data_IF_869447551196
#
_entry.id   IF_869447551196
#
_cell.length_a   1.000
_cell.length_b   1.000
_cell.length_c   1.000
_cell.angle_alpha   90.00
_cell.angle_beta   90.00
_cell.angle_gamma   90.00
#
_symmetry.space_group_name_H-M   'P 1'
#
loop_
_entity.id
_entity.type
_entity.pdbx_description
1 polymer ?
#
# COMPACT_ATOMS: atom_id res chain seq x y z
N UNK A 1 -2.28 -30.12 5.86
CA UNK A 1 -3.94 -29.61 6.03
C UNK A 1 -3.95 -28.14 5.36
N UNK A 2 -5.00 -28.92 4.07
CA UNK A 2 -5.55 -27.70 3.02
C UNK A 2 -6.69 -27.12 4.04
N UNK A 3 -6.61 -26.05 4.02
CA UNK A 3 -7.56 -25.09 5.04
C UNK A 3 -9.18 -25.63 4.65
N UNK A 4 -9.60 -26.03 5.40
CA UNK A 4 -11.23 -26.51 5.00
C UNK A 4 -12.02 -25.11 3.94
N UNK A 5 -12.96 -25.78 3.10
CA UNK A 5 -13.63 -24.77 2.45
C UNK A 5 -14.30 -23.45 3.05
N UNK A 6 -14.45 -23.78 4.32
CA UNK A 6 -15.23 -23.30 5.34
C UNK A 6 -14.66 -21.78 5.89
N UNK A 7 -12.87 -22.61 6.10
CA UNK A 7 -12.17 -21.27 6.63
C UNK A 7 -11.80 -20.47 5.41
N UNK A 8 -11.61 -20.90 4.15
CA UNK A 8 -11.30 -19.95 3.19
C UNK A 8 -12.66 -19.02 3.05
N UNK A 9 -13.65 -19.28 2.87
CA UNK A 9 -14.81 -18.49 2.93
C UNK A 9 -15.14 -17.59 4.56
N UNK A 10 -15.05 -18.07 5.59
CA UNK A 10 -14.75 -16.98 6.26
C UNK A 10 -13.52 -16.02 6.19
N UNK A 11 -11.86 -16.46 5.90
CA UNK A 11 -10.96 -15.28 5.56
C UNK A 11 -11.08 -14.56 4.84
N UNK A 12 -11.96 -14.76 3.17
CA UNK A 12 -11.93 -13.95 2.27
C UNK A 12 -13.16 -13.19 2.71
N UNK A 13 -14.20 -13.53 3.64
CA UNK A 13 -15.08 -12.37 4.21
C UNK A 13 -14.00 -11.38 4.99
N UNK A 14 -13.81 -11.82 5.98
CA UNK A 14 -12.58 -10.71 6.68
C UNK A 14 -12.15 -10.00 5.88
N UNK A 15 -11.23 -10.64 4.83
CA UNK A 15 -10.15 -9.37 4.20
C UNK A 15 -11.25 -8.98 3.20
N UNK A 16 -11.91 -8.97 2.77
CA UNK A 16 -13.29 -8.14 1.66
C UNK A 16 -13.84 -7.17 3.22
N UNK A 17 -14.45 -7.63 4.12
CA UNK A 17 -14.96 -6.49 5.27
C UNK A 17 -14.01 -5.25 5.75
N UNK A 18 -12.66 -5.55 5.90
CA UNK A 18 -11.80 -4.94 6.45
C UNK A 18 -11.00 -4.54 5.95
N UNK A 19 -10.04 -4.67 4.46
CA UNK A 19 -9.38 -4.90 4.04
C UNK A 19 -9.66 -3.92 2.32
N UNK A 20 -9.00 -2.85 2.27
CA UNK A 20 -9.17 -2.74 0.70
C UNK A 20 -7.70 -3.06 -0.21
N UNK A 21 -8.24 -4.12 -1.19
CA UNK A 21 -6.78 -4.70 -1.54
C UNK A 21 -6.46 -3.86 -3.06
N UNK A 22 -5.01 -3.48 -2.72
CA UNK A 22 -4.50 -2.50 -4.24
C UNK A 22 -3.61 -3.56 -4.88
N UNK A 23 -3.74 -3.82 -6.00
CA UNK A 23 -2.98 -5.19 -6.67
C UNK A 23 -1.90 -3.80 -7.68
N UNK A 24 -0.72 -3.49 -7.05
CA UNK A 24 -0.20 -3.20 -8.18
C UNK A 24 0.89 -3.83 -9.27
N UNK A 25 1.23 -3.58 -10.06
CA UNK A 25 2.12 -3.52 -10.94
C UNK A 25 3.08 -3.10 -11.23
N UNK A 26 4.68 -3.63 -10.52
CA UNK A 26 5.80 -2.36 -10.91
C UNK A 26 6.76 -3.48 -11.53
N UNK A 27 7.51 -3.26 -12.97
CA UNK A 27 8.63 -4.32 -13.46
C UNK A 27 9.65 -4.90 -12.77
N UNK A 28 9.88 -5.56 -13.53
CA UNK A 28 10.72 -7.15 -13.33
C UNK A 28 11.88 -6.26 -12.39
N UNK A 29 12.14 -6.70 -11.28
CA UNK A 29 13.29 -6.29 -10.26
C UNK A 29 13.04 -5.18 -9.63
N UNK A 30 12.09 -4.04 -10.45
CA UNK A 30 11.71 -2.84 -9.05
C UNK A 30 11.19 -3.71 -7.78
N UNK A 31 10.23 -4.71 -7.41
CA UNK A 31 9.83 -5.40 -6.59
C UNK A 31 11.12 -5.09 -5.48
N UNK A 32 12.33 -6.13 -5.96
CA UNK A 32 13.58 -6.25 -4.87
C UNK A 32 14.47 -4.95 -4.41
N UNK A 33 13.91 -3.98 -5.23
CA UNK A 33 14.05 -2.97 -5.28
C UNK A 33 13.81 -2.13 -3.42
N UNK A 34 12.23 -2.03 -4.10
CA UNK A 34 10.72 -1.52 -3.18
C UNK A 34 11.46 -2.53 -1.38
N UNK A 35 11.42 -3.59 -1.90
CA UNK A 35 11.62 -4.60 -0.89
C UNK A 35 13.67 -4.33 0.03
N UNK A 36 14.54 -4.29 -0.71
CA UNK A 36 15.78 -3.78 0.14
C UNK A 36 15.02 -2.30 0.42
N UNK A 37 14.37 -1.26 -0.33
CA UNK A 37 14.46 -0.26 0.99
C UNK A 37 13.69 -0.20 1.95
N UNK A 38 12.23 -0.90 2.11
CA UNK A 38 11.63 -0.98 3.13
C UNK A 38 12.13 -2.00 4.50
N UNK A 39 12.88 -3.08 4.05
CA UNK A 39 14.26 -3.07 4.84
C UNK A 39 15.05 -3.02 5.55
N UNK A 40 16.06 -1.98 5.03
CA UNK A 40 16.87 -0.76 4.96
C UNK A 40 15.83 0.06 5.90
N UNK A 41 14.89 0.31 6.08
CA UNK A 41 14.01 0.90 7.24
C UNK A 41 13.49 0.44 7.93
N UNK A 42 14.18 -1.26 8.56
CA UNK A 42 12.79 -1.68 9.39
C UNK A 42 11.42 -1.94 9.06
N UNK A 43 10.56 -1.38 7.71
CA UNK A 43 9.80 -1.85 7.59
C UNK A 43 8.94 -2.62 6.50
N UNK A 44 7.67 -3.00 6.83
CA UNK A 44 7.41 -4.07 5.64
C UNK A 44 7.16 -3.21 4.33
N UNK A 45 7.26 -4.18 3.22
CA UNK A 45 6.76 -3.44 1.68
C UNK A 45 5.42 -3.22 1.78
N UNK A 46 5.08 -3.57 2.70
CA UNK A 46 3.21 -3.16 2.57
C UNK A 46 3.27 -1.95 3.27
N UNK A 47 3.34 -1.74 4.56
CA UNK A 47 3.64 -0.21 5.08
C UNK A 47 4.74 1.30 4.42
N UNK A 48 5.65 0.25 3.31
CA UNK A 48 6.62 1.08 3.13
C UNK A 48 5.52 1.89 1.75
N UNK A 49 4.61 0.70 1.29
CA UNK A 49 4.02 1.31 0.40
C UNK A 49 2.49 2.31 0.63
N UNK A 50 1.90 1.92 1.60
CA UNK A 50 1.53 2.62 2.67
C UNK A 50 1.51 3.57 2.96
N UNK A 51 2.90 4.09 3.16
CA UNK A 51 3.37 5.65 4.03
C UNK A 51 3.59 6.57 3.37
N UNK A 52 4.12 5.32 1.57
CA UNK A 52 4.44 6.38 0.35
C UNK A 52 3.64 6.88 0.05
N UNK A 53 2.27 6.35 -0.30
CA UNK A 53 1.04 6.64 -0.73
C UNK A 53 0.22 8.07 0.25
N UNK A 54 0.55 8.04 1.27
CA UNK A 54 0.11 8.87 2.49
C UNK A 54 0.97 10.22 2.55
N UNK A 55 2.40 9.92 2.68
CA UNK A 55 3.31 11.15 2.18
C UNK A 55 3.21 11.45 0.59
N UNK A 56 2.49 10.95 -0.33
CA UNK A 56 2.34 11.72 -1.56
C UNK A 56 0.99 12.52 -1.43
N UNK A 57 0.41 11.92 -1.15
CA UNK A 57 -1.57 12.31 -0.80
C UNK A 57 -0.93 13.86 -0.03
N UNK A 58 -0.47 13.75 1.20
CA UNK A 58 0.05 15.09 1.64
C UNK A 58 0.49 16.12 1.04
N UNK A 59 1.66 15.99 0.34
CA UNK A 59 2.34 16.42 -0.63
C UNK A 59 1.82 17.01 -1.89
N UNK A 60 0.46 16.32 -2.55
CA UNK A 60 0.13 16.98 -3.50
C UNK A 60 -1.49 17.94 -2.59
N UNK A 61 -1.59 17.78 -1.72
CA UNK A 61 -2.78 18.48 -1.24
C UNK A 61 -2.23 19.96 -0.68
N UNK A 62 -1.08 19.51 -0.38
CA UNK A 62 -0.53 20.84 0.71
C UNK A 62 0.10 21.57 -0.84
N UNK A 63 0.67 21.28 -1.85
CA UNK A 63 0.78 21.73 -3.72
C UNK A 63 -0.47 22.30 -3.86
N UNK A 64 -1.48 21.83 -3.77
CA UNK A 64 -2.73 22.36 -4.02
C UNK A 64 -3.29 23.22 -3.14
N UNK A 65 -3.04 23.41 -2.37
CA UNK A 65 -3.54 24.73 -1.35
C UNK A 65 -2.51 25.74 -1.81
N UNK A 66 -1.45 25.78 -2.21
CA UNK A 66 -0.18 26.63 -2.59
C UNK A 66 -0.73 27.70 -3.53
N UNK A 67 -1.25 26.81 -4.83
CA UNK A 67 -1.64 27.01 -5.91
C UNK A 67 -2.78 28.32 -6.12
N UNK A 68 -3.69 28.31 -4.62
CA UNK A 68 -5.31 28.88 -4.50
C UNK A 68 -4.66 30.43 -3.71
N UNK A 69 -3.56 30.86 -3.59
CA UNK A 69 -3.54 32.00 -2.96
C UNK A 69 -2.85 33.15 -3.51
N UNK A 70 -3.09 32.78 -5.08
CA UNK A 70 -1.74 33.75 -6.01
C UNK A 70 -3.01 34.02 -7.05
N UNK A 71 -3.83 35.08 -7.29
CA UNK A 71 -4.42 35.80 -8.08
C UNK A 71 -5.43 37.28 -7.34
#
# INVERSE_FOLDING_TARGET
MPASKAQQRAVSKYMKENYDEIKVRVEKGQKDIIKAHAEARGESVNGFIGRAIDETMERDNAARGEATEGE
#
